data_IF_570015283819
#
_entry.id   IF_570015283819
#
_cell.length_a   1.000
_cell.length_b   1.000
_cell.length_c   1.000
_cell.angle_alpha   90.00
_cell.angle_beta   90.00
_cell.angle_gamma   90.00
#
_symmetry.space_group_name_H-M   'P 1'
#
loop_
_entity.id
_entity.type
_entity.pdbx_description
1 polymer ?
#
# COMPACT_ATOMS: atom_id res chain seq x y z
N UNK A 1 30.16 14.89 -94.38
CA UNK A 1 29.42 15.61 -93.83
C UNK A 1 29.04 15.36 -92.55
N UNK A 2 29.18 15.94 -91.32
CA UNK A 2 28.83 16.33 -89.87
C UNK A 2 27.43 15.39 -89.15
N UNK A 3 28.34 14.77 -87.95
CA UNK A 3 27.66 14.17 -86.83
C UNK A 3 27.32 13.14 -86.24
N UNK A 4 27.22 12.43 -84.79
CA UNK A 4 28.31 12.72 -83.71
C UNK A 4 27.85 11.89 -82.71
N UNK A 5 28.58 11.69 -81.99
CA UNK A 5 28.55 11.01 -80.52
C UNK A 5 27.12 10.09 -80.10
N UNK A 6 27.72 8.99 -79.79
CA UNK A 6 27.17 8.02 -78.57
C UNK A 6 26.96 8.33 -77.20
N UNK A 7 25.81 7.70 -77.19
CA UNK A 7 25.24 7.68 -75.34
C UNK A 7 25.24 6.44 -75.57
N UNK A 8 25.60 5.74 -74.41
CA UNK A 8 25.09 4.11 -74.09
C UNK A 8 24.01 4.44 -73.05
N UNK A 9 22.89 3.26 -73.01
CA UNK A 9 21.83 3.02 -72.62
C UNK A 9 22.10 2.45 -71.37
N UNK A 10 21.98 2.79 -70.37
CA UNK A 10 22.04 2.19 -68.94
C UNK A 10 20.95 1.93 -68.67
N UNK A 11 20.13 1.05 -68.72
CA UNK A 11 18.91 0.34 -68.52
C UNK A 11 19.21 0.88 -66.78
N UNK A 12 17.92 1.88 -66.11
CA UNK A 12 18.01 2.17 -65.08
C UNK A 12 17.03 1.28 -64.26
N UNK A 13 17.43 0.12 -63.48
CA UNK A 13 16.03 -0.75 -63.13
C UNK A 13 15.94 0.41 -61.57
N UNK A 14 14.09 0.47 -62.05
CA UNK A 14 14.10 0.89 -60.83
C UNK A 14 13.01 0.06 -60.20
N UNK A 15 13.55 0.23 -59.11
CA UNK A 15 13.25 -0.69 -57.73
C UNK A 15 12.29 -0.14 -57.42
N UNK A 16 10.89 -0.53 -57.20
CA UNK A 16 9.85 0.11 -56.92
C UNK A 16 10.12 -0.74 -54.92
N UNK A 17 10.40 0.49 -54.33
CA UNK A 17 10.32 0.45 -53.19
C UNK A 17 9.17 0.35 -52.64
N UNK A 18 8.28 -0.99 -52.80
CA UNK A 18 7.03 -1.34 -51.62
C UNK A 18 7.36 -0.72 -50.47
N UNK A 19 6.59 0.26 -50.00
CA UNK A 19 6.86 0.62 -48.58
C UNK A 19 5.86 -0.64 -47.34
N UNK A 20 7.15 -1.29 -46.90
CA UNK A 20 6.48 -2.19 -46.42
C UNK A 20 6.10 -1.50 -44.41
N UNK A 21 5.26 -0.89 -44.66
CA UNK A 21 4.43 -0.29 -43.36
C UNK A 21 4.44 -1.68 -42.62
N UNK A 22 5.99 -1.34 -42.02
CA UNK A 22 6.35 -2.31 -40.51
C UNK A 22 5.40 -1.79 -39.79
N UNK A 23 3.88 -2.21 -39.28
CA UNK A 23 3.51 -2.41 -38.03
C UNK A 23 4.41 -3.08 -37.09
N UNK A 24 4.44 -1.50 -36.42
CA UNK A 24 5.17 -1.70 -35.05
C UNK A 24 4.51 -2.77 -34.10
N UNK A 25 4.32 -3.68 -34.23
CA UNK A 25 3.58 -4.74 -32.96
C UNK A 25 4.56 -3.99 -32.02
N UNK A 26 4.07 -3.23 -31.18
CA UNK A 26 4.51 -2.39 -29.66
C UNK A 26 4.33 -3.92 -28.94
N UNK A 27 5.66 -4.66 -28.52
CA UNK A 27 5.32 -5.66 -27.52
C UNK A 27 4.48 -5.57 -26.74
N UNK A 28 4.05 -6.38 -26.13
CA UNK A 28 2.84 -6.46 -24.94
C UNK A 28 3.63 -6.20 -23.54
N UNK A 29 3.80 -4.86 -23.57
CA UNK A 29 4.45 -3.94 -21.88
C UNK A 29 2.96 -3.33 -21.31
N UNK A 30 1.75 -3.36 -21.89
CA UNK A 30 0.64 -2.88 -20.69
C UNK A 30 0.08 -3.42 -19.83
N UNK A 31 0.72 -5.16 -19.96
CA UNK A 31 -0.19 -5.73 -18.89
C UNK A 31 0.77 -6.58 -17.97
N UNK A 32 0.57 -6.84 -17.13
CA UNK A 32 1.88 -7.78 -16.33
C UNK A 32 1.80 -9.15 -17.04
N UNK A 33 3.51 -9.43 -17.47
CA UNK A 33 3.36 -11.11 -17.55
C UNK A 33 2.71 -12.10 -16.75
N UNK A 34 2.01 -13.00 -17.13
CA UNK A 34 1.60 -14.12 -16.11
C UNK A 34 3.32 -14.98 -15.43
N UNK A 35 4.09 -14.92 -16.26
CA UNK A 35 5.22 -15.31 -15.82
C UNK A 35 6.06 -14.39 -14.71
N UNK A 36 5.53 -13.45 -14.13
CA UNK A 36 5.83 -12.19 -12.83
C UNK A 36 4.82 -12.93 -11.80
N UNK A 37 3.84 -13.54 -11.81
CA UNK A 37 2.93 -13.89 -11.45
C UNK A 37 3.31 -15.17 -10.87
N UNK A 38 3.74 -14.76 -9.02
CA UNK A 38 4.32 -16.17 -8.61
C UNK A 38 3.51 -18.04 -7.95
N UNK A 39 2.57 -16.82 -7.77
CA UNK A 39 1.31 -17.72 -7.05
C UNK A 39 0.74 -18.75 -8.25
N UNK A 40 0.50 -19.50 -8.39
CA UNK A 40 0.58 -20.29 -9.68
C UNK A 40 -1.10 -20.49 -9.75
N UNK A 41 -1.93 -20.48 -9.07
CA UNK A 41 -3.81 -20.20 -9.12
C UNK A 41 -3.82 -18.95 -9.86
N UNK A 42 -3.12 -17.69 -9.64
CA UNK A 42 -3.53 -16.11 -10.00
C UNK A 42 -2.87 -16.22 -11.45
N UNK A 43 -1.66 -16.76 -11.21
CA UNK A 43 -1.01 -16.79 -12.76
C UNK A 43 -1.75 -17.37 -13.87
N UNK A 44 -2.33 -18.59 -13.34
CA UNK A 44 -3.61 -19.42 -14.58
C UNK A 44 -4.51 -18.24 -14.64
N UNK A 45 -4.93 -17.45 -13.69
CA UNK A 45 -5.97 -16.06 -14.03
C UNK A 45 -5.39 -15.14 -14.93
N UNK A 46 -4.69 -15.01 -14.75
CA UNK A 46 -3.32 -14.01 -15.69
C UNK A 46 -3.73 -14.27 -16.68
N UNK A 47 -2.97 -15.11 -17.05
CA UNK A 47 -2.71 -16.53 -18.40
C UNK A 47 -3.70 -16.36 -19.34
N UNK A 48 -5.09 -16.59 -18.74
CA UNK A 48 -6.65 -17.20 -19.20
C UNK A 48 -7.19 -15.37 -19.52
N UNK A 49 -6.87 -14.72 -18.77
CA UNK A 49 -7.44 -13.24 -18.87
C UNK A 49 -6.81 -12.82 -19.91
N UNK A 50 -5.24 -12.84 -20.08
CA UNK A 50 -4.18 -11.95 -20.68
C UNK A 50 -4.59 -10.79 -21.05
N UNK A 51 -5.12 -11.28 -22.52
CA UNK A 51 -5.50 -10.57 -23.68
C UNK A 51 -6.73 -9.10 -23.12
N UNK A 52 -7.74 -9.74 -22.56
CA UNK A 52 -8.83 -9.06 -22.06
C UNK A 52 -8.06 -7.59 -21.28
N UNK A 53 -7.13 -8.29 -20.57
CA UNK A 53 -6.30 -7.21 -19.36
C UNK A 53 -5.92 -6.32 -20.38
N UNK A 54 -5.44 -6.58 -21.17
CA UNK A 54 -4.52 -5.72 -22.15
C UNK A 54 -4.98 -4.80 -22.54
N UNK A 55 -6.94 -5.55 -23.40
CA UNK A 55 -7.54 -4.78 -23.91
C UNK A 55 -8.44 -3.54 -23.08
N UNK A 56 -8.57 -3.77 -21.63
CA UNK A 56 -8.95 -3.11 -20.53
C UNK A 56 -7.92 -2.00 -20.56
N UNK A 57 -6.60 -2.07 -20.18
CA UNK A 57 -5.55 -1.37 -19.89
C UNK A 57 -5.95 0.01 -21.02
N UNK A 58 -5.99 -0.83 -22.58
CA UNK A 58 -6.19 0.24 -23.48
C UNK A 58 -7.11 1.13 -23.37
N UNK A 59 -8.60 0.39 -22.79
CA UNK A 59 -9.47 1.03 -22.92
C UNK A 59 -9.59 2.57 -21.71
N UNK A 60 -9.32 1.68 -20.74
CA UNK A 60 -8.68 2.66 -19.49
C UNK A 60 -8.20 3.87 -19.71
N UNK A 61 -7.47 3.50 -20.79
CA UNK A 61 -6.42 4.94 -20.94
C UNK A 61 -6.72 5.89 -22.26
N UNK A 62 -7.98 5.46 -22.86
CA UNK A 62 -8.85 6.06 -23.46
C UNK A 62 -9.80 6.63 -22.95
N UNK A 63 -10.28 6.13 -21.95
CA UNK A 63 -11.39 6.46 -20.91
C UNK A 63 -11.17 8.33 -20.56
N UNK A 64 -12.54 9.55 -20.73
CA UNK A 64 -12.16 10.52 -20.19
C UNK A 64 -12.36 10.96 -18.79
N UNK A 65 -11.17 11.67 -17.82
CA UNK A 65 -11.26 11.45 -16.74
C UNK A 65 -11.37 13.11 -16.14
N UNK A 66 -12.18 13.69 -15.67
CA UNK A 66 -11.99 15.16 -14.97
C UNK A 66 -10.52 15.71 -15.22
N UNK A 67 -9.48 14.94 -14.74
CA UNK A 67 -8.26 15.29 -14.48
C UNK A 67 -7.32 13.47 -14.99
N UNK A 68 -6.20 14.24 -14.98
CA UNK A 68 -5.28 12.84 -16.11
C UNK A 68 -5.19 11.95 -15.01
N UNK A 69 -5.68 10.36 -15.63
CA UNK A 69 -5.43 9.50 -14.47
C UNK A 69 -4.42 8.41 -15.12
N UNK A 70 -3.53 7.86 -14.71
CA UNK A 70 -2.50 6.86 -14.98
C UNK A 70 -2.69 5.04 -14.50
N UNK A 71 -3.09 4.40 -15.24
CA UNK A 71 -2.53 2.89 -15.06
C UNK A 71 -1.24 2.67 -14.33
N UNK A 72 -0.97 2.38 -13.37
CA UNK A 72 0.58 2.01 -12.79
C UNK A 72 -0.16 0.49 -11.62
N UNK A 73 1.00 0.09 -12.23
CA UNK A 73 1.17 -0.95 -10.51
C UNK A 73 1.55 -0.78 -9.58
N UNK A 74 1.71 0.21 -9.22
CA UNK A 74 1.88 1.04 -7.70
C UNK A 74 1.41 2.65 -7.86
N UNK A 75 0.60 2.99 -6.40
CA UNK A 75 0.36 3.91 -6.47
C UNK A 75 0.89 5.28 -5.45
N UNK A 76 0.31 6.26 -5.79
CA UNK A 76 1.41 7.87 -4.70
C UNK A 76 2.50 8.35 -5.73
N UNK A 77 2.39 7.85 -6.73
CA UNK A 77 3.47 8.46 -7.61
C UNK A 77 3.02 9.53 -7.80
N UNK A 78 4.53 10.77 -7.68
CA UNK A 78 4.27 12.22 -8.40
C UNK A 78 4.05 12.49 -9.68
N UNK A 79 3.17 13.55 -10.18
CA UNK A 79 2.66 13.47 -11.52
C UNK A 79 4.00 13.80 -13.06
N UNK A 80 5.06 14.21 -12.43
CA UNK A 80 6.33 14.33 -13.06
C UNK A 80 6.44 12.83 -13.15
N UNK A 81 6.67 11.89 -12.38
CA UNK A 81 7.07 10.33 -12.97
C UNK A 81 5.91 9.28 -13.38
N UNK A 82 4.62 9.83 -13.22
CA UNK A 82 3.92 8.72 -13.52
C UNK A 82 3.49 8.39 -15.42
N UNK A 83 3.94 9.39 -16.23
CA UNK A 83 4.31 9.23 -17.60
C UNK A 83 5.69 8.20 -17.83
N UNK A 84 6.54 8.04 -17.02
CA UNK A 84 7.90 7.06 -17.36
C UNK A 84 7.54 5.78 -16.14
N UNK A 85 6.25 5.76 -15.22
CA UNK A 85 5.85 4.96 -14.48
C UNK A 85 5.44 3.04 -15.14
N UNK A 86 5.43 2.08 -14.58
CA UNK A 86 4.74 0.55 -14.68
C UNK A 86 3.28 0.88 -14.96
N UNK A 87 3.04 1.05 -15.98
CA UNK A 87 1.68 1.17 -16.79
C UNK A 87 0.75 0.20 -16.42
N UNK A 88 1.53 -1.20 -15.71
CA UNK A 88 1.01 -2.39 -15.90
C UNK A 88 -0.08 -2.77 -14.44
N UNK A 89 -1.12 -1.59 -14.50
CA UNK A 89 -2.11 -1.48 -12.86
C UNK A 89 -3.39 -2.74 -12.99
N UNK A 90 -3.51 -3.96 -13.95
CA UNK A 90 -3.94 -4.58 -13.82
C UNK A 90 -3.43 -6.13 -12.82
N UNK A 91 -3.79 -6.72 -12.03
CA UNK A 91 -3.29 -8.12 -11.93
C UNK A 91 -3.76 -8.71 -10.84
N UNK A 92 -4.29 -10.06 -10.99
CA UNK A 92 -4.97 -11.22 -9.91
C UNK A 92 -3.55 -10.99 -8.51
N UNK A 93 -4.26 -10.98 -7.93
CA UNK A 93 -4.04 -10.70 -6.33
C UNK A 93 -4.56 -11.56 -5.31
N UNK A 94 -3.91 -11.63 -3.99
CA UNK A 94 -4.50 -12.59 -2.82
C UNK A 94 -5.02 -10.97 -2.22
N UNK A 95 -6.16 -11.44 -1.98
CA UNK A 95 -6.56 -10.18 -0.89
C UNK A 95 -7.45 -10.57 0.45
N UNK A 96 -6.75 -10.80 1.70
CA UNK A 96 -7.29 -11.39 2.74
C UNK A 96 -7.45 -12.77 2.42
N UNK A 97 -7.00 -13.86 1.81
CA UNK A 97 -7.05 -15.17 1.26
C UNK A 97 -8.10 -15.51 -0.28
N UNK A 98 -8.60 -14.63 -0.49
CA UNK A 98 -9.21 -14.17 -1.60
C UNK A 98 -8.61 -14.11 -3.00
N UNK A 99 -9.14 -14.75 -4.12
CA UNK A 99 -8.56 -13.94 -5.45
C UNK A 99 -9.17 -13.32 -5.91
N UNK A 100 -8.75 -11.25 -6.23
CA UNK A 100 -9.15 -10.35 -6.86
C UNK A 100 -8.64 -9.88 -8.00
N UNK A 101 -8.99 -9.29 -8.87
CA UNK A 101 -8.10 -8.83 -10.30
C UNK A 101 -8.53 -7.78 -9.37
N UNK A 102 -7.69 -6.86 -9.32
CA UNK A 102 -7.07 -5.48 -8.65
C UNK A 102 -6.73 -4.53 -10.21
N UNK A 103 -6.89 -3.33 -9.95
CA UNK A 103 -7.35 -2.27 -10.49
C UNK A 103 -6.52 -0.97 -9.83
N UNK A 104 -5.41 -0.54 -10.03
CA UNK A 104 -4.64 0.12 -9.73
C UNK A 104 -4.08 1.71 -10.73
N UNK A 105 -3.89 2.81 -9.83
CA UNK A 105 -3.48 3.74 -10.45
C UNK A 105 -3.24 4.96 -9.70
N UNK A 106 -2.99 6.22 -10.31
CA UNK A 106 -2.47 7.45 -10.05
C UNK A 106 -3.32 8.36 -10.47
N UNK A 107 -4.74 9.00 -9.72
CA UNK A 107 -5.45 10.03 -10.40
C UNK A 107 -4.82 11.83 -9.93
N UNK A 108 -4.60 12.39 -10.93
CA UNK A 108 -4.17 13.98 -10.59
C UNK A 108 -5.45 14.79 -10.21
N UNK A 109 -6.30 14.66 -9.72
CA UNK A 109 -7.21 15.68 -8.51
C UNK A 109 -6.17 15.96 -7.73
N UNK A 110 -6.03 17.07 -7.56
CA UNK A 110 -5.53 18.06 -6.05
C UNK A 110 -6.54 18.52 -5.15
N UNK A 111 -7.09 17.87 -4.38
CA UNK A 111 -8.55 18.28 -3.80
C UNK A 111 -8.00 18.81 -2.84
N UNK A 112 -8.86 20.44 -2.25
CA UNK A 112 -8.62 21.35 -1.28
C UNK A 112 -9.62 20.69 0.07
N UNK A 113 -8.25 20.45 1.02
CA UNK A 113 -8.66 19.63 2.31
C UNK A 113 -9.42 20.89 3.30
N UNK A 114 -9.31 22.26 2.91
CA UNK A 114 -10.12 22.96 3.80
C UNK A 114 -11.48 23.18 3.12
N UNK A 115 -11.97 22.71 2.03
CA UNK A 115 -13.23 22.70 1.26
C UNK A 115 -13.94 21.30 1.29
N UNK A 116 -13.19 20.48 1.12
CA UNK A 116 -13.51 18.84 1.35
C UNK A 116 -13.06 18.20 2.40
N UNK A 117 -14.01 17.59 2.83
CA UNK A 117 -13.84 16.70 3.46
C UNK A 117 -13.23 15.65 3.03
N UNK A 118 -12.45 14.43 3.68
CA UNK A 118 -12.23 13.14 3.11
C UNK A 118 -12.93 12.22 2.27
N UNK A 119 -13.84 12.26 3.06
CA UNK A 119 -15.74 11.49 2.47
C UNK A 119 -16.15 12.12 0.99
N UNK A 120 -16.40 13.20 1.05
CA UNK A 120 -16.20 13.98 -0.19
C UNK A 120 -15.23 13.99 -1.47
N UNK A 121 -13.74 14.41 -0.75
CA UNK A 121 -12.48 13.71 -1.63
C UNK A 121 -13.10 12.01 -2.42
N UNK A 122 -12.87 11.62 -1.13
CA UNK A 122 -13.01 9.85 -2.06
C UNK A 122 -14.55 9.75 -2.73
N UNK A 123 -15.53 9.99 -2.35
CA UNK A 123 -17.06 9.70 -2.91
C UNK A 123 -16.41 10.74 -4.29
N UNK A 124 -15.79 11.80 -4.71
CA UNK A 124 -15.17 12.56 -6.02
C UNK A 124 -14.17 11.59 -6.56
N UNK A 125 -13.23 11.02 -6.24
CA UNK A 125 -12.43 9.80 -7.00
C UNK A 125 -13.24 8.36 -6.99
N UNK A 126 -13.81 8.05 -6.26
CA UNK A 126 -15.09 6.94 -6.90
C UNK A 126 -15.92 6.89 -8.01
N UNK A 127 -16.75 8.12 -7.59
CA UNK A 127 -17.19 8.70 -8.87
C UNK A 127 -16.54 9.47 -10.40
N UNK A 128 -15.78 9.56 -10.23
CA UNK A 128 -15.22 10.24 -11.32
C UNK A 128 -14.01 9.29 -11.96
N UNK A 129 -13.46 8.09 -11.28
CA UNK A 129 -12.35 7.25 -11.71
C UNK A 129 -13.01 5.72 -11.48
N UNK A 130 -13.20 5.37 -10.24
CA UNK A 130 -13.41 3.54 -9.75
C UNK A 130 -14.92 3.56 -10.95
N UNK A 131 -15.94 3.92 -10.88
CA UNK A 131 -17.06 3.88 -11.44
C UNK A 131 -16.68 3.83 -13.40
N UNK A 132 -16.33 4.36 -13.94
CA UNK A 132 -16.22 4.46 -15.34
C UNK A 132 -15.26 3.74 -15.81
N UNK A 133 -13.69 2.99 -14.68
CA UNK A 133 -13.28 1.86 -14.86
C UNK A 133 -13.84 0.64 -14.88
N UNK A 134 -14.47 0.49 -13.78
CA UNK A 134 -15.61 -0.43 -13.08
C UNK A 134 -16.64 -0.98 -14.75
N UNK A 135 -16.93 0.39 -15.43
CA UNK A 135 -18.04 -0.14 -16.31
C UNK A 135 -16.83 -0.71 -17.88
N UNK A 136 -16.12 -0.43 -17.85
CA UNK A 136 -14.96 -0.71 -18.69
C UNK A 136 -14.64 -2.12 -18.51
N UNK A 137 -14.21 -2.68 -17.12
CA UNK A 137 -13.79 -3.89 -16.30
C UNK A 137 -14.86 -4.79 -16.37
N UNK A 138 -16.01 -4.71 -16.08
CA UNK A 138 -17.41 -5.54 -16.37
C UNK A 138 -18.04 -5.95 -17.83
N UNK A 139 -17.90 -4.63 -18.61
CA UNK A 139 -18.02 -4.68 -19.77
C UNK A 139 -16.85 -5.86 -21.23
N UNK A 140 -15.77 -5.93 -20.56
CA UNK A 140 -14.72 -6.91 -20.97
C UNK A 140 -14.28 -8.30 -20.55
N UNK A 141 -14.95 -8.52 -19.06
CA UNK A 141 -14.89 -9.31 -18.61
C UNK A 141 -15.99 -9.94 -18.04
N UNK A 142 -16.32 -11.76 -18.01
CA UNK A 142 -17.43 -12.19 -17.94
C UNK A 142 -17.59 -12.43 -16.64
N UNK A 143 -19.19 -12.33 -16.24
CA UNK A 143 -20.18 -12.15 -15.15
C UNK A 143 -19.44 -13.73 -14.43
N UNK A 144 -18.94 -14.88 -14.60
CA UNK A 144 -18.38 -15.72 -14.04
C UNK A 144 -17.10 -15.89 -14.44
N UNK A 145 -16.10 -14.59 -14.20
CA UNK A 145 -15.05 -14.27 -13.91
C UNK A 145 -14.23 -15.49 -12.68
N UNK A 146 -13.29 -16.28 -12.46
CA UNK A 146 -13.21 -17.25 -11.62
C UNK A 146 -12.19 -16.40 -10.65
N UNK A 147 -12.56 -15.03 -9.95
CA UNK A 147 -12.10 -14.61 -9.21
C UNK A 147 -13.19 -14.34 -7.65
N UNK A 148 -12.69 -14.26 -6.98
CA UNK A 148 -13.75 -13.93 -5.71
C UNK A 148 -14.08 -12.28 -5.67
N UNK A 149 -14.01 -11.12 -6.20
CA UNK A 149 -14.17 -10.01 -6.61
C UNK A 149 -13.48 -9.17 -7.41
N UNK A 150 -13.48 -8.16 -7.60
CA UNK A 150 -12.96 -6.89 -8.11
C UNK A 150 -12.58 -5.78 -6.93
N UNK A 151 -11.14 -5.32 -6.57
CA UNK A 151 -10.40 -4.07 -6.32
C UNK A 151 -9.77 -2.97 -6.84
N UNK A 152 -10.09 -1.99 -6.27
CA UNK A 152 -9.34 -0.74 -7.38
C UNK A 152 -8.77 -0.08 -5.95
N UNK A 153 -7.57 0.31 -6.16
CA UNK A 153 -6.60 1.07 -5.31
C UNK A 153 -6.05 2.19 -6.39
N UNK A 154 -6.58 3.12 -5.67
CA UNK A 154 -6.71 4.62 -6.46
C UNK A 154 -5.87 6.01 -6.29
N UNK A 155 -5.04 6.52 -5.89
CA UNK A 155 -3.75 7.89 -5.33
C UNK A 155 -4.62 8.65 -5.72
N UNK A 156 -5.39 9.80 -5.17
CA UNK A 156 -4.97 11.37 -5.09
C UNK A 156 -4.65 12.21 -4.62
N UNK A 157 -4.34 13.12 -5.05
CA UNK A 157 -3.71 14.27 -4.17
C UNK A 157 -4.74 15.17 -3.33
N UNK A 158 -4.36 15.73 -2.00
CA UNK A 158 -4.89 16.17 -1.24
C UNK A 158 -4.06 17.28 -0.66
N UNK A 159 -4.32 18.71 -0.93
CA UNK A 159 -3.72 19.71 -1.03
C UNK A 159 -4.38 20.79 -0.05
N UNK A 160 -3.44 21.60 1.42
CA UNK A 160 -3.79 22.61 1.85
C UNK A 160 -2.84 23.64 1.46
N UNK A 161 -3.90 24.40 1.10
CA UNK A 161 -3.29 25.90 0.51
C UNK A 161 -3.56 27.18 1.86
N UNK A 162 -2.64 27.37 2.61
CA UNK A 162 -2.69 28.46 3.93
C UNK A 162 -1.78 29.68 3.10
N UNK A 163 -1.87 30.88 3.71
CA UNK A 163 -1.26 31.99 3.38
C UNK A 163 0.36 31.69 3.55
N UNK A 164 1.31 30.94 4.31
CA UNK A 164 2.49 30.57 5.20
C UNK A 164 2.49 29.12 4.44
N UNK A 165 2.06 28.28 3.78
CA UNK A 165 2.41 26.65 3.53
C UNK A 165 1.43 26.18 2.80
N UNK A 166 2.16 25.89 2.16
CA UNK A 166 1.42 24.56 0.89
C UNK A 166 2.22 23.16 0.99
N UNK A 167 1.02 22.29 1.86
CA UNK A 167 1.01 21.36 1.63
C UNK A 167 0.31 20.20 1.20
N UNK A 168 1.01 19.39 0.60
CA UNK A 168 0.25 18.52 -1.05
C UNK A 168 0.53 16.81 0.20
N UNK A 169 -0.17 16.37 0.24
CA UNK A 169 -0.54 14.82 0.94
C UNK A 169 -1.20 14.15 -0.05
N UNK A 170 -0.98 12.82 0.17
CA UNK A 170 -1.81 11.76 -1.02
C UNK A 170 -2.61 10.94 0.09
N UNK A 171 -3.25 10.45 -0.51
CA UNK A 171 -5.00 9.50 0.18
C UNK A 171 -4.81 8.99 -1.35
N UNK A 172 -5.28 7.27 -0.81
CA UNK A 172 -5.31 6.22 -1.22
C UNK A 172 -6.92 6.06 -1.23
N UNK A 173 -7.66 5.64 -2.07
CA UNK A 173 -8.98 5.21 -1.99
C UNK A 173 -9.13 3.49 -2.31
N UNK A 174 -9.37 2.79 -1.50
CA UNK A 174 -8.95 1.42 -1.85
C UNK A 174 -10.55 0.93 -1.98
N UNK A 175 -11.33 0.16 -2.92
CA UNK A 175 -12.93 0.16 -2.66
C UNK A 175 -12.42 -1.77 -3.29
N UNK A 176 -13.03 -2.98 -2.60
CA UNK A 176 -12.87 -4.19 -2.98
C UNK A 176 -14.89 -4.70 -2.69
N UNK A 177 -15.07 -4.90 -4.34
CA UNK A 177 -16.13 -5.87 -4.34
C UNK A 177 -16.34 -7.21 -4.06
N UNK A 178 -17.81 -7.47 -3.86
CA UNK A 178 -17.35 -9.28 -4.45
C UNK A 178 -17.65 -9.28 -5.59
N UNK A 179 -17.68 -10.03 -6.15
CA UNK A 179 -17.63 -10.61 -8.09
C UNK A 179 -19.53 -10.45 -8.31
N UNK A 180 -20.41 -10.28 -7.52
CA UNK A 180 -21.94 -10.65 -7.97
C UNK A 180 -21.79 -8.48 -7.30
N UNK A 181 -21.69 -8.27 -6.51
CA UNK A 181 -21.44 -6.88 -6.20
C UNK A 181 -20.77 -5.89 -7.68
N UNK A 182 -19.69 -6.22 -7.81
CA UNK A 182 -18.90 -5.72 -8.74
C UNK A 182 -19.73 -5.16 -10.11
N UNK A 183 -20.72 -6.11 -10.70
CA UNK A 183 -21.66 -6.24 -11.53
C UNK A 183 -22.55 -5.54 -11.01
N UNK A 184 -23.15 -5.68 -10.62
CA UNK A 184 -24.86 -4.81 -9.52
C UNK A 184 -24.35 -3.44 -9.75
N UNK A 185 -22.58 -2.97 -9.12
CA UNK A 185 -22.55 -1.43 -9.09
C UNK A 185 -22.42 -0.53 -10.29
N UNK A 186 -21.58 -1.48 -11.75
CA UNK A 186 -21.50 -0.94 -12.35
C UNK A 186 -22.71 -0.27 -13.23
N UNK A 187 -23.70 -1.47 -13.13
CA UNK A 187 -25.34 -1.32 -13.67
C UNK A 187 -26.01 -0.72 -12.75
N UNK A 188 -25.91 0.26 -11.72
CA UNK A 188 -26.99 0.94 -10.88
C UNK A 188 -26.65 1.66 -11.21
N UNK A 189 -27.96 2.64 -10.96
CA UNK A 189 -28.61 4.09 -11.82
C UNK A 189 -28.61 5.14 -11.07
N UNK A 190 -28.35 4.75 -9.71
CA UNK A 190 -28.75 5.80 -8.82
C UNK A 190 -27.81 5.68 -7.30
N UNK A 191 -27.39 6.61 -6.71
CA UNK A 191 -26.73 6.78 -5.49
C UNK A 191 -27.28 5.75 -4.51
N UNK A 192 -28.51 5.58 -4.14
CA UNK A 192 -29.06 4.80 -3.13
C UNK A 192 -28.81 3.24 -3.16
N UNK A 193 -29.01 2.84 -4.31
CA UNK A 193 -28.48 1.60 -4.61
C UNK A 193 -27.16 1.47 -4.85
N UNK A 194 -26.45 2.25 -5.42
CA UNK A 194 -24.62 2.61 -5.44
C UNK A 194 -24.24 2.14 -3.92
N UNK A 195 -25.12 2.73 -3.19
CA UNK A 195 -24.60 3.02 -1.66
C UNK A 195 -24.97 1.79 -1.01
N UNK A 196 -26.15 1.07 -1.12
CA UNK A 196 -26.52 -0.07 -0.23
C UNK A 196 -25.25 -1.40 -0.85
N UNK A 197 -24.62 -0.91 -1.87
CA UNK A 197 -23.62 -2.30 -2.62
C UNK A 197 -22.47 -1.80 -1.76
N UNK A 198 -22.08 -0.50 -1.49
CA UNK A 198 -20.85 0.11 -0.83
C UNK A 198 -20.86 -0.34 0.76
N UNK A 199 -21.90 -0.39 0.89
CA UNK A 199 -21.80 -0.50 2.55
C UNK A 199 -21.69 -2.33 2.94
N UNK A 200 -22.00 -2.94 1.92
CA UNK A 200 -21.31 -4.33 1.62
C UNK A 200 -20.03 -4.49 1.19
N UNK A 201 -18.97 -3.51 0.66
CA UNK A 201 -17.91 -3.98 -0.21
C UNK A 201 -17.00 -3.52 0.92
N UNK A 202 -15.51 -3.14 0.98
CA UNK A 202 -14.67 -3.23 1.74
C UNK A 202 -13.83 -1.86 1.17
N UNK A 203 -13.81 -0.74 2.46
CA UNK A 203 -13.41 0.25 1.52
C UNK A 203 -12.64 0.63 2.56
N UNK A 204 -11.28 1.37 2.12
CA UNK A 204 -10.02 2.11 3.03
C UNK A 204 -10.06 3.19 2.17
N UNK A 205 -9.33 4.07 2.96
CA UNK A 205 -8.69 5.30 2.90
C UNK A 205 -7.26 5.70 3.56
N UNK A 206 -6.63 5.91 2.35
CA UNK A 206 -4.99 5.48 3.13
C UNK A 206 -4.83 4.53 4.42
N UNK A 207 -4.85 3.04 3.99
CA UNK A 207 -5.40 1.98 4.97
C UNK A 207 -6.27 1.99 6.22
N UNK A 208 -7.02 2.47 6.00
CA UNK A 208 -7.70 2.75 7.30
C UNK A 208 -8.99 2.26 6.32
N UNK A 209 -10.07 1.24 7.64
CA UNK A 209 -11.53 0.69 6.72
C UNK A 209 -12.44 2.15 7.48
N UNK A 210 -12.97 2.08 6.07
CA UNK A 210 -13.46 3.38 5.73
C UNK A 210 -15.26 3.58 5.50
N UNK A 211 -16.17 4.13 5.62
CA UNK A 211 -17.73 4.08 5.63
C UNK A 211 -18.08 5.12 4.41
N UNK A 212 -17.46 4.70 3.55
CA UNK A 212 -17.84 5.70 1.99
C UNK A 212 -18.92 6.15 2.07
N UNK A 213 -19.68 7.25 2.33
CA UNK A 213 -20.82 7.45 1.96
C UNK A 213 -21.17 8.87 0.55
N UNK A 214 -21.76 7.83 0.24
CA UNK A 214 -22.19 8.88 -1.42
C UNK A 214 -22.64 10.54 -1.38
N UNK A 215 -23.31 10.17 -0.63
CA UNK A 215 -24.47 11.63 -0.19
C UNK A 215 -24.31 12.37 0.72
N UNK A 216 -23.31 12.19 2.28
CA UNK A 216 -23.48 13.23 3.23
C UNK A 216 -21.63 13.60 3.07
N UNK A 217 -21.64 14.35 3.76
CA UNK A 217 -20.19 15.04 4.11
C UNK A 217 -19.27 14.21 4.41
N UNK A 218 -19.52 13.46 6.13
CA UNK A 218 -18.88 12.49 6.94
C UNK A 218 -19.58 11.39 6.76
N UNK A 219 -18.10 10.26 6.96
CA UNK A 219 -17.84 8.85 6.59
C UNK A 219 -19.12 8.43 7.42
N UNK A 220 -19.93 7.54 7.10
CA UNK A 220 -20.89 6.36 7.62
C UNK A 220 -19.43 5.27 8.74
N UNK A 221 -20.52 5.20 9.92
CA UNK A 221 -20.16 4.22 10.78
C UNK A 221 -19.86 2.64 10.47
N UNK A 222 -18.52 1.99 10.44
CA UNK A 222 -18.08 1.13 9.47
C UNK A 222 -18.65 0.24 10.57
N UNK A 223 -18.94 0.35 11.91
CA UNK A 223 -19.32 -0.75 12.54
C UNK A 223 -20.57 -1.33 12.41
N UNK A 224 -21.69 -0.24 12.00
CA UNK A 224 -22.89 -0.62 11.72
C UNK A 224 -22.85 -1.14 10.61
N UNK A 225 -21.91 -1.33 9.69
CA UNK A 225 -22.42 -1.52 8.08
C UNK A 225 -21.96 -2.94 7.78
N UNK A 226 -23.14 -3.48 6.88
CA UNK A 226 -23.22 -4.82 6.75
C UNK A 226 -22.10 -5.13 5.71
N UNK A 227 -21.29 -5.57 6.00
CA UNK A 227 -20.17 -6.07 4.94
C UNK A 227 -20.36 -7.13 4.87
N UNK A 228 -20.62 -7.97 3.05
CA UNK A 228 -20.36 -8.92 2.78
C UNK A 228 -18.84 -9.90 2.97
N UNK A 229 -17.90 -9.28 3.10
CA UNK A 229 -17.10 -9.73 3.42
C UNK A 229 -16.54 -9.93 4.87
N UNK A 230 -16.22 -11.09 5.91
CA UNK A 230 -16.29 -11.03 7.14
C UNK A 230 -14.59 -10.91 7.36
N UNK A 231 -15.11 -9.86 8.30
CA UNK A 231 -13.86 -9.15 9.22
C UNK A 231 -13.14 -10.50 9.96
N UNK A 232 -12.33 -11.45 9.38
CA UNK A 232 -11.93 -11.95 10.25
C UNK A 232 -11.01 -11.70 11.22
N UNK A 233 -10.68 -11.94 12.81
CA UNK A 233 -10.02 -11.24 13.64
C UNK A 233 -8.95 -11.44 13.18
N UNK A 234 -8.46 -12.76 12.77
CA UNK A 234 -7.12 -13.74 12.43
C UNK A 234 -6.33 -13.81 11.58
N UNK A 235 -6.31 -12.12 10.64
CA UNK A 235 -5.37 -12.56 9.68
C UNK A 235 -4.40 -11.42 9.50
N UNK A 236 -3.21 -11.94 10.24
CA UNK A 236 -2.05 -11.29 10.17
C UNK A 236 -1.85 -12.68 8.75
N UNK A 237 -1.84 -12.06 7.64
CA UNK A 237 -1.31 -12.63 6.41
C UNK A 237 -0.41 -11.55 6.41
N UNK A 238 0.73 -11.94 6.57
CA UNK A 238 2.06 -11.30 5.44
C UNK A 238 1.78 -11.88 4.34
N UNK A 239 1.41 -11.39 3.54
CA UNK A 239 2.29 -11.16 1.96
C UNK A 239 3.38 -11.86 1.61
N UNK A 240 3.36 -12.88 1.97
CA UNK A 240 4.89 -13.93 1.60
C UNK A 240 5.08 -13.92 0.18
N UNK A 241 5.68 -13.10 -0.78
CA UNK A 241 6.11 -13.81 -1.88
C UNK A 241 6.97 -14.73 -1.63
N UNK A 242 7.24 -16.50 -1.31
CA UNK A 242 8.16 -16.89 -1.75
C UNK A 242 9.25 -16.79 -2.38
N UNK A 243 10.53 -16.68 -2.54
CA UNK A 243 11.55 -17.32 -1.44
C UNK A 243 12.48 -18.17 -2.76
N UNK A 244 13.63 -17.50 -2.93
CA UNK A 244 14.62 -17.74 -4.15
C UNK A 244 15.35 -19.00 -2.60
N UNK A 245 15.42 -19.94 -2.84
CA UNK A 245 16.22 -20.73 -2.24
C UNK A 245 17.71 -20.60 -1.74
N UNK A 246 18.62 -20.82 -0.53
CA UNK A 246 19.84 -21.19 -0.78
C UNK A 246 20.34 -21.99 0.40
N UNK A 247 21.13 -23.05 0.66
CA UNK A 247 21.66 -23.91 1.43
C UNK A 247 22.24 -23.53 3.15
N UNK A 248 21.50 -24.40 3.73
CA UNK A 248 22.83 -25.47 4.78
C UNK A 248 22.10 -26.05 5.54
N UNK A 249 22.60 -27.36 5.69
CA UNK A 249 22.70 -28.46 6.39
C UNK A 249 23.35 -28.57 7.60
N UNK A 250 22.81 -28.71 8.81
CA UNK A 250 23.13 -29.52 10.28
C UNK A 250 22.27 -29.29 11.23
N UNK A 251 21.49 -30.40 11.81
CA UNK A 251 21.90 -31.35 12.90
C UNK A 251 20.70 -32.58 13.13
N UNK A 252 20.86 -33.24 13.22
CA UNK A 252 20.11 -34.61 13.77
C UNK A 252 19.27 -34.40 14.94
N UNK A 253 18.00 -35.43 15.04
CA UNK A 253 17.61 -35.82 16.07
C UNK A 253 17.91 -36.99 16.49
N UNK A 254 18.14 -37.17 17.70
CA UNK A 254 18.22 -38.42 18.47
C UNK A 254 16.93 -39.23 18.77
N UNK A 255 16.36 -40.17 18.27
CA UNK A 255 15.54 -40.96 19.37
C UNK A 255 15.38 -41.26 20.85
N UNK A 256 14.75 -41.61 21.16
CA UNK A 256 14.57 -43.20 21.38
C UNK A 256 13.03 -44.05 21.61
N UNK A 257 12.81 -44.89 21.76
CA UNK A 257 11.36 -45.75 21.54
C UNK A 257 10.82 -46.27 22.34
N UNK A 258 10.26 -46.99 22.64
CA UNK A 258 8.35 -47.52 22.31
C UNK A 258 7.75 -48.23 23.24
N UNK A 259 6.72 -48.38 23.60
CA UNK A 259 5.38 -49.32 23.39
C UNK A 259 4.39 -49.23 23.74
N UNK A 260 3.05 -49.66 23.50
CA UNK A 260 1.68 -49.38 23.61
C UNK A 260 1.53 -51.11 24.48
N UNK A 261 0.25 -51.33 25.05
CA UNK A 261 -1.14 -51.53 24.21
C UNK A 261 -1.93 -51.31 24.69
N UNK A 262 -3.48 -51.29 24.33
CA UNK A 262 -4.52 -51.48 24.34
C UNK A 262 -5.35 -50.86 25.59
N UNK A 263 -6.89 -50.90 24.48
CA UNK A 263 -8.15 -49.94 25.37
C UNK A 263 -8.87 -50.82 26.46
N UNK A 264 -9.37 -50.65 26.63
CA UNK A 264 -11.23 -50.52 26.31
C UNK A 264 -12.07 -49.60 26.06
N UNK A 265 -12.98 -49.68 25.38
CA UNK A 265 -13.73 -48.74 24.79
C UNK A 265 -15.27 -48.45 26.02
N UNK A 266 -15.55 -46.99 25.28
CA UNK A 266 -17.20 -46.60 26.22
C UNK A 266 -17.10 -45.78 26.73
N UNK A 267 -17.13 -44.40 26.33
CA UNK A 267 -18.22 -43.14 26.83
C UNK A 267 -18.25 -41.98 26.02
N UNK A 268 -19.62 -41.75 25.21
CA UNK A 268 -19.92 -40.64 24.71
C UNK A 268 -19.68 -39.55 24.83
N UNK A 269 -18.54 -38.58 24.33
CA UNK A 269 -18.03 -37.20 24.91
C UNK A 269 -19.61 -36.44 25.08
N UNK A 270 -19.91 -35.90 26.05
CA UNK A 270 -20.91 -34.63 25.98
C UNK A 270 -20.71 -33.45 25.56
N UNK A 271 -21.41 -32.77 24.83
CA UNK A 271 -20.93 -31.49 24.17
C UNK A 271 -20.68 -30.44 25.22
N UNK A 272 -19.25 -29.82 24.93
CA UNK A 272 -18.66 -28.47 25.73
C UNK A 272 -20.02 -27.36 26.03
N UNK A 273 -20.07 -27.66 27.17
CA UNK A 273 -20.96 -26.18 27.41
C UNK A 273 -20.28 -24.59 27.15
N UNK A 274 -21.11 -23.91 26.71
CA UNK A 274 -20.71 -22.16 25.95
C UNK A 274 -19.91 -22.04 26.81
N UNK A 275 -18.69 -21.41 27.07
CA UNK A 275 -17.61 -20.45 28.10
C UNK A 275 -18.80 -19.32 27.50
N UNK A 276 -19.06 -18.15 28.59
CA UNK A 276 -18.87 -16.83 29.08
C UNK A 276 -18.14 -16.37 28.42
N UNK A 277 -18.57 -15.27 27.36
CA UNK A 277 -17.74 -14.19 26.88
C UNK A 277 -16.73 -13.16 28.04
N UNK A 278 -15.27 -13.41 27.79
CA UNK A 278 -14.31 -13.09 28.60
C UNK A 278 -14.77 -11.08 28.42
N UNK A 279 -14.86 -10.67 29.51
CA UNK A 279 -15.15 -8.93 29.30
C UNK A 279 -13.91 -8.29 28.60
N UNK A 280 -14.47 -7.93 27.21
CA UNK A 280 -14.14 -6.80 26.03
C UNK A 280 -13.06 -5.84 27.21
N UNK A 281 -11.71 -5.91 26.94
CA UNK A 281 -10.73 -4.90 27.37
C UNK A 281 -11.39 -3.09 26.60
N UNK A 282 -11.61 -2.13 27.11
CA UNK A 282 -12.26 -1.14 26.93
C UNK A 282 -11.27 -0.76 25.44
N UNK A 283 -11.68 -0.83 24.21
CA UNK A 283 -10.58 -0.09 23.44
C UNK A 283 -10.16 1.14 23.72
N UNK A 284 -9.52 1.49 23.29
CA UNK A 284 -8.42 2.94 23.89
C UNK A 284 -8.97 3.50 22.76
N UNK A 285 -9.42 5.58 22.80
CA UNK A 285 -9.98 6.56 22.45
C UNK A 285 -8.47 7.30 22.34
N UNK A 286 -8.59 8.19 21.08
CA UNK A 286 -8.31 9.34 21.04
C UNK A 286 -8.26 10.32 22.18
N UNK A 287 -9.41 9.80 23.01
CA UNK A 287 -9.34 10.64 24.46
C UNK A 287 -8.43 10.77 25.27
N UNK A 288 -7.88 9.39 25.23
CA UNK A 288 -6.90 8.41 26.28
C UNK A 288 -5.45 8.75 25.51
N UNK A 289 -5.57 9.06 24.37
CA UNK A 289 -4.24 9.67 23.86
C UNK A 289 -4.09 10.75 24.49
N UNK A 290 -5.10 11.77 24.05
CA UNK A 290 -4.86 13.43 24.72
C UNK A 290 -4.95 13.71 26.38
N UNK A 291 -5.00 12.69 26.84
CA UNK A 291 -4.91 12.62 28.75
C UNK A 291 -3.85 12.41 28.95
N UNK A 292 -2.81 11.73 28.23
CA UNK A 292 -1.47 11.31 28.25
C UNK A 292 -1.03 12.03 27.65
N UNK A 293 -1.03 13.20 27.02
CA UNK A 293 -0.06 14.38 26.41
C UNK A 293 -0.40 15.39 27.52
N UNK A 294 -1.64 15.74 27.91
CA UNK A 294 -1.73 16.08 29.38
C UNK A 294 -0.65 15.74 30.53
N UNK A 295 -0.90 14.77 30.80
CA UNK A 295 0.03 13.89 32.11
C UNK A 295 1.50 14.30 31.67
N UNK A 296 2.22 13.73 30.28
CA UNK A 296 3.43 13.81 30.35
C UNK A 296 3.94 15.16 29.88
N UNK A 297 2.92 16.29 29.50
CA UNK A 297 3.16 17.32 28.91
C UNK A 297 4.75 18.09 29.34
N UNK A 298 5.19 17.84 30.12
CA UNK A 298 6.37 18.37 31.00
C UNK A 298 7.62 17.31 30.01
N UNK A 299 7.71 15.79 30.71
CA UNK A 299 8.95 15.17 29.91
C UNK A 299 8.43 15.27 28.26
N UNK A 300 7.70 15.14 27.53
CA UNK A 300 7.00 15.25 26.16
C UNK A 300 8.23 16.80 25.81
N UNK A 301 7.98 17.74 26.69
CA UNK A 301 8.67 18.79 26.07
C UNK A 301 10.53 18.91 26.47
N UNK A 302 10.86 18.41 27.41
CA UNK A 302 12.35 18.22 27.83
C UNK A 302 12.75 16.94 26.71
N UNK A 303 12.21 16.17 26.26
CA UNK A 303 12.27 15.05 25.04
C UNK A 303 12.35 15.89 23.63
N UNK A 304 11.37 16.65 23.45
CA UNK A 304 11.89 17.36 22.68
C UNK A 304 12.77 18.52 22.44
N UNK A 305 12.97 19.29 23.71
CA UNK A 305 14.55 19.75 23.66
C UNK A 305 15.68 18.90 23.47
N UNK A 306 15.82 17.88 24.21
CA UNK A 306 16.96 17.09 23.96
C UNK A 306 17.48 16.21 22.31
N UNK A 307 16.18 16.22 22.09
CA UNK A 307 15.72 15.55 20.70
C UNK A 307 16.18 16.29 19.51
N UNK A 308 15.70 17.30 19.61
CA UNK A 308 16.52 18.98 18.85
C UNK A 308 17.90 18.59 18.67
N UNK A 309 18.62 18.41 20.08
CA UNK A 309 20.07 18.73 20.18
C UNK A 309 20.94 17.64 19.85
N UNK A 310 20.06 16.41 20.29
CA UNK A 310 21.08 14.72 19.71
C UNK A 310 20.71 13.93 18.87
N UNK A 311 19.44 14.13 18.39
CA UNK A 311 18.29 13.03 17.83
C UNK A 311 17.94 13.80 16.66
N UNK A 312 18.34 15.31 16.35
CA UNK A 312 17.68 15.78 15.11
C UNK A 312 16.08 15.34 14.63
N UNK A 313 15.19 15.88 16.06
CA UNK A 313 14.35 16.07 16.10
C UNK A 313 13.60 17.41 15.14
N UNK A 314 12.62 17.30 14.70
CA UNK A 314 12.06 18.77 14.01
C UNK A 314 11.82 19.82 15.07
N UNK A 315 11.60 20.87 14.81
CA UNK A 315 11.06 21.73 15.74
C UNK A 315 9.57 22.09 15.73
N UNK A 316 9.25 21.85 14.67
CA UNK A 316 7.57 21.87 14.02
C UNK A 316 6.82 21.10 14.74
N UNK A 317 7.47 19.62 14.74
CA UNK A 317 6.43 18.65 15.32
C UNK A 317 6.83 17.87 16.45
N UNK A 318 6.34 18.50 17.52
CA UNK A 318 7.08 18.05 18.82
C UNK A 318 6.68 16.47 19.09
N UNK A 319 7.03 15.79 19.91
CA UNK A 319 6.73 14.77 20.26
C UNK A 319 5.29 14.67 20.82
N UNK A 320 4.77 13.52 20.61
CA UNK A 320 3.20 13.92 21.02
C UNK A 320 2.56 11.97 21.03
N UNK A 321 1.29 12.32 21.74
CA UNK A 321 1.01 10.45 21.85
C UNK A 321 -0.40 10.28 20.97
N UNK A 322 -0.62 9.58 20.09
CA UNK A 322 -1.38 9.17 18.92
C UNK A 322 -2.36 8.21 18.88
N UNK A 323 -3.07 7.94 18.89
CA UNK A 323 -4.22 6.65 18.18
C UNK A 323 -3.56 5.97 16.85
N UNK A 324 -2.93 4.65 17.04
CA UNK A 324 -2.90 3.45 15.97
C UNK A 324 -3.30 2.79 16.06
N UNK A 325 -4.27 2.49 15.30
CA UNK A 325 -4.87 0.98 15.45
C UNK A 325 -5.53 0.53 17.04
N UNK A 326 -5.99 1.21 17.28
CA UNK A 326 -6.79 0.90 18.78
C UNK A 326 -5.48 0.87 20.25
N UNK A 327 -4.37 1.77 19.73
CA UNK A 327 -3.00 1.85 20.70
C UNK A 327 -2.67 3.04 20.37
N UNK A 328 -2.09 3.22 21.42
CA UNK A 328 -1.21 4.72 21.72
C UNK A 328 -0.40 4.62 21.63
N UNK A 329 0.55 5.37 20.60
CA UNK A 329 1.60 5.48 19.81
C UNK A 329 2.34 6.63 20.30
N UNK A 330 3.55 6.76 20.93
CA UNK A 330 4.48 8.34 21.14
C UNK A 330 5.19 8.29 19.69
N UNK A 331 4.54 9.25 19.10
CA UNK A 331 5.06 9.52 17.99
C UNK A 331 6.30 10.95 17.93
N UNK A 332 7.46 10.39 16.84
CA UNK A 332 8.71 11.23 17.08
C UNK A 332 8.78 11.71 15.95
N UNK A 333 9.15 12.92 15.00
CA UNK A 333 9.67 12.83 13.84
C UNK A 333 11.16 13.72 13.36
N UNK A 334 11.86 12.86 12.89
CA UNK A 334 13.63 12.66 12.96
C UNK A 334 13.67 13.34 11.48
N UNK A 335 14.96 14.28 10.99
CA UNK A 335 15.71 14.05 10.06
C UNK A 335 16.19 13.76 9.62
N UNK A 336 16.39 13.30 9.00
CA UNK A 336 17.85 12.24 8.76
C UNK A 336 18.91 13.19 7.62
N UNK A 337 20.00 13.28 8.44
CA UNK A 337 21.10 13.75 7.59
C UNK A 337 21.81 12.98 6.78
N UNK A 338 21.93 11.79 6.49
CA UNK A 338 22.09 10.98 4.88
C UNK A 338 21.67 11.50 3.86
N UNK A 339 22.57 12.12 2.63
CA UNK A 339 21.97 12.20 1.57
C UNK A 339 21.93 10.62 0.73
N UNK A 340 20.88 10.80 0.05
CA UNK A 340 20.46 9.70 -0.91
C UNK A 340 21.20 10.10 -2.26
N UNK A 341 21.62 9.31 -2.62
CA UNK A 341 22.04 9.72 -4.19
C UNK A 341 20.66 9.90 -4.91
N UNK A 342 20.76 11.09 -5.76
CA UNK A 342 19.96 11.50 -6.92
C UNK A 342 19.32 10.08 -7.44
N UNK A 343 17.75 10.06 -7.13
CA UNK A 343 16.86 9.48 -7.62
C UNK A 343 16.76 7.65 -8.13
N UNK A 344 18.21 7.08 -8.06
CA UNK A 344 18.43 5.75 -8.54
C UNK A 344 18.12 4.50 -7.53
N UNK A 345 17.88 4.74 -6.75
CA UNK A 345 17.94 4.07 -5.26
C UNK A 345 16.49 3.64 -5.21
N UNK A 346 15.89 2.19 -5.08
CA UNK A 346 14.65 1.99 -4.63
C UNK A 346 13.80 2.85 -3.43
N UNK A 347 12.61 2.85 -3.11
CA UNK A 347 12.12 3.42 -1.68
C UNK A 347 12.64 2.23 -0.94
N UNK A 348 12.66 0.88 -1.21
CA UNK A 348 13.17 0.09 -0.04
C UNK A 348 14.50 -0.22 0.32
N UNK A 349 15.55 0.60 -0.87
CA UNK A 349 16.74 0.83 -0.38
C UNK A 349 17.31 1.81 0.47
N UNK A 350 15.94 3.27 0.24
CA UNK A 350 15.82 4.13 1.24
C UNK A 350 15.60 4.09 2.35
N UNK A 351 14.45 3.31 2.83
CA UNK A 351 13.96 2.58 3.98
C UNK A 351 14.51 1.81 4.88
N UNK A 352 14.83 1.11 3.88
CA UNK A 352 16.52 0.32 4.68
C UNK A 352 17.48 0.97 5.41
N UNK A 353 18.25 1.71 4.22
CA UNK A 353 19.35 3.04 4.75
C UNK A 353 18.85 3.88 5.58
N UNK A 354 17.76 4.27 6.01
CA UNK A 354 17.19 4.87 6.80
C UNK A 354 16.67 4.22 8.02
N UNK A 355 16.76 3.47 8.19
CA UNK A 355 16.47 2.23 9.38
C UNK A 355 17.44 2.53 9.99
N UNK A 356 18.29 1.14 9.24
CA UNK A 356 20.32 0.57 9.54
C UNK A 356 20.55 1.95 9.27
N UNK A 357 20.96 2.68 8.89
CA UNK A 357 22.44 3.34 9.21
C UNK A 357 21.79 5.37 9.56
N UNK A 358 20.96 4.99 10.29
CA UNK A 358 20.23 6.32 10.43
C UNK A 358 19.35 6.36 11.82
N UNK A 359 18.50 5.47 11.62
CA UNK A 359 17.22 5.05 13.46
C UNK A 359 17.51 4.84 13.89
N UNK A 360 18.44 3.19 14.05
CA UNK A 360 18.67 2.16 14.21
C UNK A 360 19.91 2.51 15.45
N UNK A 361 20.81 3.14 15.26
CA UNK A 361 21.85 3.74 15.98
C UNK A 361 21.54 4.26 16.92
N UNK A 362 20.10 5.28 16.71
CA UNK A 362 19.66 6.26 18.05
C UNK A 362 19.09 5.50 18.73
N UNK A 363 17.77 4.12 18.67
CA UNK A 363 16.90 3.80 19.32
C UNK A 363 17.47 3.60 20.80
N UNK A 364 18.65 2.94 21.24
CA UNK A 364 18.98 3.14 22.44
C UNK A 364 18.92 4.36 23.09
N UNK A 365 19.58 4.94 23.20
CA UNK A 365 19.62 6.60 23.47
C UNK A 365 18.11 7.47 23.63
N UNK A 366 17.90 7.50 22.31
CA UNK A 366 16.12 7.63 22.84
C UNK A 366 15.13 7.02 23.47
N UNK A 367 15.68 5.45 23.65
CA UNK A 367 14.55 4.36 24.22
C UNK A 367 14.88 5.08 26.19
N UNK A 368 16.30 5.54 25.98
CA UNK A 368 16.53 5.32 27.77
C UNK A 368 16.23 6.83 28.37
N UNK A 369 15.48 7.44 27.43
CA UNK A 369 15.02 9.24 27.44
C UNK A 369 13.34 9.08 28.18
N UNK A 370 13.09 7.56 27.88
CA UNK A 370 11.63 7.28 27.91
C UNK A 370 11.33 6.41 29.44
N UNK A 371 10.87 7.11 30.61
CA UNK A 371 10.27 6.21 31.89
C UNK A 371 9.18 5.25 31.48
N UNK A 372 10.04 4.21 32.05
CA UNK A 372 9.55 2.59 31.83
C UNK A 372 7.53 2.69 32.34
N UNK A 373 7.41 3.93 33.24
CA UNK A 373 6.48 4.30 33.65
C UNK A 373 5.22 4.93 32.71
N UNK A 374 5.73 5.22 31.78
CA UNK A 374 4.76 6.11 30.35
C UNK A 374 4.01 4.95 29.99
N UNK A 375 2.47 5.10 30.19
CA UNK A 375 1.98 3.83 29.27
C UNK A 375 1.27 4.31 27.88
N UNK A 376 2.06 3.62 26.78
CA UNK A 376 1.82 3.46 25.50
C UNK A 376 2.65 2.21 25.12
N UNK A 377 2.24 1.86 24.14
CA UNK A 377 2.15 0.34 23.63
C UNK A 377 3.46 0.50 22.20
N UNK A 378 3.14 1.42 21.63
CA UNK A 378 3.74 1.17 20.49
C UNK A 378 4.96 3.22 20.60
N UNK A 379 6.09 3.04 19.57
CA UNK A 379 6.67 3.86 19.26
C UNK A 379 6.11 4.29 17.46
N UNK A 380 6.58 5.44 17.33
CA UNK A 380 6.40 6.02 15.47
C UNK A 380 7.39 6.69 15.73
N UNK A 381 8.00 6.17 14.72
CA UNK A 381 9.29 7.31 14.30
C UNK A 381 9.13 7.29 12.82
N UNK A 382 9.05 9.26 12.77
CA UNK A 382 8.84 9.34 11.63
C UNK A 382 9.80 9.88 10.85
N UNK A 383 10.72 9.27 9.85
CA UNK A 383 12.16 9.77 9.83
C UNK A 383 11.95 10.18 8.15
N UNK A 384 12.36 11.93 7.98
CA UNK A 384 12.34 12.51 6.79
C UNK A 384 13.85 12.92 6.19
N UNK A 385 13.89 12.03 5.30
CA UNK A 385 14.33 11.73 4.10
C UNK A 385 14.85 13.04 3.06
N UNK A 386 15.80 13.78 3.11
CA UNK A 386 16.21 14.33 1.44
C UNK A 386 16.57 13.80 0.28
N UNK A 387 15.67 14.05 -1.24
CA UNK A 387 16.36 13.28 -2.06
C UNK A 387 16.86 14.19 -2.90
N UNK A 388 17.05 15.46 -3.00
CA UNK A 388 17.94 16.68 -3.47
C UNK A 388 18.44 17.65 -2.62
N UNK A 389 19.39 17.82 -2.67
CA UNK A 389 20.89 18.83 -2.00
C UNK A 389 19.98 20.28 -2.40
N UNK A 390 19.40 20.49 -4.08
CA UNK A 390 18.89 21.82 -4.35
C UNK A 390 17.72 22.20 -4.57
N UNK A 391 15.96 20.93 -4.29
CA UNK A 391 15.02 20.84 -4.40
C UNK A 391 14.60 21.52 -3.10
N UNK A 392 13.78 22.29 -2.79
CA UNK A 392 13.28 22.32 -1.44
C UNK A 392 11.91 21.22 -1.20
N UNK A 393 11.32 20.68 -2.07
CA UNK A 393 10.71 20.12 -2.51
C UNK A 393 10.28 18.33 -2.47
N UNK A 394 11.52 18.15 -2.25
CA UNK A 394 11.85 16.30 -2.13
C UNK A 394 12.27 15.71 -1.13
N UNK A 395 10.93 15.97 -0.41
CA UNK A 395 11.55 15.08 0.88
C UNK A 395 10.46 13.77 0.70
N UNK A 396 11.06 12.72 1.51
CA UNK A 396 10.45 10.93 1.96
C UNK A 396 10.21 11.06 3.28
N UNK A 397 9.13 10.83 3.34
CA UNK A 397 8.33 10.44 4.84
C UNK A 397 8.84 8.57 5.32
N UNK A 398 9.53 8.48 6.14
CA UNK A 398 9.35 6.70 6.31
C UNK A 398 9.16 6.37 7.92
N UNK A 399 8.32 6.44 8.11
CA UNK A 399 7.41 5.96 9.48
C UNK A 399 7.92 4.38 9.89
N UNK A 400 8.27 4.34 10.93
CA UNK A 400 9.32 3.30 11.65
C UNK A 400 7.80 2.96 13.26
N UNK A 401 6.98 1.97 12.94
CA UNK A 401 6.04 1.76 14.28
C UNK A 401 6.11 0.70 14.73
N UNK A 402 6.84 0.65 15.85
CA UNK A 402 7.53 -0.33 16.44
C UNK A 402 6.56 -1.00 17.90
N UNK A 403 6.62 -1.81 18.37
CA UNK A 403 5.94 -1.95 19.40
C UNK A 403 7.09 -1.65 20.44
N UNK A 404 6.41 -1.47 21.02
CA UNK A 404 7.73 -1.16 22.26
C UNK A 404 8.41 -2.25 23.20
N UNK A 405 7.39 -3.34 23.41
CA UNK A 405 8.35 -4.53 23.70
C UNK A 405 9.33 -5.08 23.11
N UNK A 406 9.03 -4.94 21.63
CA UNK A 406 10.39 -5.51 20.75
C UNK A 406 11.40 -4.51 20.59
N UNK A 407 10.91 -3.46 20.42
CA UNK A 407 12.00 -2.05 20.60
C UNK A 407 12.92 -2.54 21.81
N UNK A 408 12.35 -2.99 22.96
CA UNK A 408 13.22 -2.89 24.19
C UNK A 408 13.92 -4.11 24.10
N UNK A 409 13.71 -5.39 23.72
CA UNK A 409 14.41 -6.50 23.24
C UNK A 409 15.52 -6.55 22.16
N UNK A 410 15.01 -5.58 21.18
CA UNK A 410 16.25 -4.51 19.99
C UNK A 410 16.90 -4.12 20.66
N UNK A 411 16.80 -3.02 21.71
CA UNK A 411 18.35 -1.72 22.39
C UNK A 411 19.17 -3.04 23.73
N UNK A 412 18.25 -4.00 23.64
CA UNK A 412 19.07 -5.18 24.58
C UNK A 412 19.72 -5.82 23.69
N UNK A 413 19.85 -5.81 22.55
CA UNK A 413 20.42 -6.97 21.83
C UNK A 413 20.10 -8.09 21.53
N UNK A 414 18.48 -8.60 22.19
CA UNK A 414 18.35 -9.64 22.20
C UNK A 414 17.44 -10.12 20.85
N UNK A 415 17.34 -9.36 19.81
CA UNK A 415 16.64 -9.56 18.05
C UNK A 415 17.65 -8.55 17.49
N UNK A 416 17.81 -8.75 16.17
CA UNK A 416 18.26 -8.08 15.20
C UNK A 416 17.35 -6.73 14.35
N UNK A 417 17.95 -6.25 13.51
CA UNK A 417 17.32 -5.02 13.43
C UNK A 417 16.46 -5.37 12.11
N UNK A 418 16.58 -6.66 11.43
CA UNK A 418 15.38 -7.06 10.54
C UNK A 418 14.08 -7.87 11.71
N UNK A 419 14.64 -8.36 12.91
CA UNK A 419 13.20 -9.22 13.61
C UNK A 419 12.54 -7.84 14.16
N UNK A 420 13.16 -6.89 14.47
CA UNK A 420 12.65 -5.65 14.81
C UNK A 420 11.62 -5.10 14.00
N UNK A 421 12.01 -4.90 12.74
CA UNK A 421 11.26 -4.60 11.20
C UNK A 421 10.00 -5.91 11.16
N UNK A 422 9.97 -6.83 11.43
CA UNK A 422 9.19 -7.72 10.82
C UNK A 422 8.45 -8.02 11.65
N UNK A 423 8.03 -7.68 13.00
CA UNK A 423 7.33 -7.28 14.06
C UNK A 423 6.73 -5.38 14.40
N UNK A 424 7.26 -5.04 13.50
CA UNK A 424 6.97 -3.28 13.15
C UNK A 424 6.40 -3.12 11.81
N UNK A 425 5.65 -2.21 11.43
CA UNK A 425 4.98 -1.42 10.69
C UNK A 425 5.96 -0.55 9.95
N UNK A 426 5.90 -0.34 8.84
CA UNK A 426 6.98 0.46 7.98
C UNK A 426 6.03 1.20 6.87
N UNK A 427 5.57 2.45 7.12
CA UNK A 427 5.35 3.34 6.16
C UNK A 427 6.44 4.09 5.17
N UNK A 428 5.88 4.27 3.82
CA UNK A 428 6.84 4.87 3.37
C UNK A 428 5.49 6.31 2.33
N UNK A 429 5.53 7.59 3.05
CA UNK A 429 4.53 8.00 2.28
C UNK A 429 3.21 7.81 2.94
N UNK A 430 3.25 7.13 4.41
CA UNK A 430 1.59 6.70 4.42
C UNK A 430 1.49 5.53 4.30
N UNK A 431 2.46 4.97 2.83
CA UNK A 431 2.11 3.56 2.08
C UNK A 431 2.55 2.27 2.91
N UNK A 432 2.10 1.44 3.34
CA UNK A 432 2.88 -0.04 4.08
C UNK A 432 3.58 -0.56 2.98
N UNK A 433 5.31 -0.89 3.73
CA UNK A 433 5.68 -1.56 2.85
C UNK A 433 6.34 -2.40 3.80
N UNK A 434 6.98 -4.15 2.88
CA UNK A 434 7.96 -4.86 3.75
C UNK A 434 9.25 -4.50 3.41
N UNK A 435 10.07 -4.45 4.28
CA UNK A 435 11.51 -4.26 4.19
C UNK A 435 12.06 -5.91 4.23
N UNK A 436 13.02 -6.59 4.07
CA UNK A 436 14.35 -6.98 4.03
C UNK A 436 15.18 -6.48 3.89
N UNK A 437 16.15 -6.41 4.81
CA UNK A 437 17.90 -5.69 4.85
C UNK A 437 18.47 -6.38 3.91
N UNK A 438 18.69 -7.80 4.18
CA UNK A 438 19.52 -8.39 3.17
C UNK A 438 19.49 -8.40 2.05
N UNK A 439 17.84 -8.05 1.51
CA UNK A 439 17.70 -8.02 -0.34
C UNK A 439 17.95 -6.28 -0.64
N UNK A 440 18.37 -5.64 0.17
CA UNK A 440 18.63 -4.38 -0.19
C UNK A 440 19.73 -3.75 0.11
N UNK A 441 21.10 -4.17 0.26
CA UNK A 441 22.21 -3.93 0.55
C UNK A 441 22.88 -3.75 -0.81
#
# INVERSE_FOLDING_TARGET
>A
MKSARSLGFQSKKTLLALPLLAFCAMPASAQVSPSEVLNPDLQALEQAHFQQLIAINHSVAKTKFPFPFYLSRYVGLDPAKQAEADTRGLEFVRFKDRAILKVSGNYNAAYDTLRLTQNERATATFRSVILPILQVVTAALPEDLPCDGIGFEIAHHARTNNRSYDFEGKETLVVVFDRADAWAISRASSDPERQEILNRSKVFVSGVDYGLSLTERDPLNVETLRRSIPANPDATSSARSSALTSHSVLLKPVNPPPAAPAAPAGAKPAAPRAADPSPETPRLTQADANRLEEKYQSQLSALAKEGAAKFRFVAYAPPTFVLFHDQIALEMTLKNSRQFAPARGSIYKRAAESFDLFLAPLLKDISERISPDVEFELFDFSVLNKLSPTAKETSEAVEFICPRAELKKFVNAEITNQQLLDQSVVLVNGVRIALNLQLVE
#
